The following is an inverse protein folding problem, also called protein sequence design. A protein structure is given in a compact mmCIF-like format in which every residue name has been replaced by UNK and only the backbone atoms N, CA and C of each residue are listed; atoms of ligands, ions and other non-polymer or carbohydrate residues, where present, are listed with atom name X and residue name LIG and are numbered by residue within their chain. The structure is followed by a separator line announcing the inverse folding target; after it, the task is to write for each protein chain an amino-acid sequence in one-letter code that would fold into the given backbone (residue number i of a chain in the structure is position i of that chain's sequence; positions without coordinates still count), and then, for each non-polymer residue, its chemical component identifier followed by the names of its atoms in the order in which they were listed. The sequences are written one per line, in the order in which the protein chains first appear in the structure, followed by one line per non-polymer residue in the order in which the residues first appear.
data_IF_769467169532
#
_entry.id   IF_769467169532
#
_cell.length_a   1.000
_cell.length_b   1.000
_cell.length_c   1.000
_cell.angle_alpha   90.00
_cell.angle_beta   90.00
_cell.angle_gamma   90.00
#
_symmetry.space_group_name_H-M   'P 1'
#
loop_
_entity.id
_entity.type
_entity.pdbx_description
1 polymer ?
#
# COMPACT_ATOMS: atom_id res chain seq x y z
N UNK A 1 -15.68 28.00 -22.06
CA UNK A 1 -14.89 26.79 -22.80
C UNK A 1 -14.99 25.32 -22.02
N UNK A 2 -15.60 24.30 -22.02
CA UNK A 2 -15.93 23.41 -20.91
C UNK A 2 -14.78 22.35 -20.88
N UNK A 3 -13.91 22.19 -20.41
CA UNK A 3 -12.94 20.30 -20.56
C UNK A 3 -12.94 19.97 -19.21
N UNK A 4 -13.57 18.93 -19.36
CA UNK A 4 -13.67 17.66 -18.57
C UNK A 4 -12.50 16.53 -18.04
N UNK A 5 -11.34 16.87 -17.55
CA UNK A 5 -9.92 15.98 -17.78
C UNK A 5 -10.58 14.80 -16.60
N UNK A 6 -9.97 13.94 -16.93
CA UNK A 6 -9.53 12.06 -16.00
C UNK A 6 -8.25 12.23 -15.63
N UNK A 7 -7.68 12.28 -14.27
CA UNK A 7 -6.92 11.89 -13.46
C UNK A 7 -7.18 10.83 -13.12
N UNK A 8 -5.57 10.10 -12.45
CA UNK A 8 -5.54 9.03 -12.11
C UNK A 8 -4.86 9.85 -10.87
N UNK A 9 -5.48 8.83 -9.06
CA UNK A 9 -4.84 9.07 -7.93
C UNK A 9 -3.30 8.54 -8.21
N UNK A 10 -2.10 9.11 -7.58
CA UNK A 10 -0.82 8.12 -7.14
C UNK A 10 -1.07 8.26 -5.31
N UNK A 11 -1.93 7.20 -5.48
CA UNK A 11 -2.55 7.28 -4.25
C UNK A 11 -1.80 6.52 -3.00
N UNK A 12 -0.74 7.12 -2.12
CA UNK A 12 -0.14 6.12 -1.42
C UNK A 12 -0.83 6.12 0.03
N UNK A 13 -1.05 4.88 0.34
CA UNK A 13 -1.82 3.89 1.83
C UNK A 13 -0.63 3.36 2.64
N UNK A 14 -0.87 3.68 4.25
CA UNK A 14 -0.59 2.94 4.90
C UNK A 14 -1.43 2.07 5.69
N UNK A 15 -0.58 0.50 5.41
CA UNK A 15 -1.14 -0.13 6.07
C UNK A 15 -0.42 -0.73 7.12
N UNK A 16 -0.98 -0.67 8.01
CA UNK A 16 -0.22 -1.61 9.35
C UNK A 16 -0.68 -2.83 9.99
N UNK A 17 0.26 -3.69 10.21
CA UNK A 17 0.61 -4.77 10.75
C UNK A 17 1.16 -5.71 11.94
N UNK A 18 0.69 -5.86 13.14
CA UNK A 18 1.04 -6.51 14.25
C UNK A 18 1.40 -8.59 13.49
N UNK A 19 2.94 -8.59 14.02
CA UNK A 19 3.23 -10.26 14.26
C UNK A 19 4.33 -10.19 14.75
N UNK A 20 5.28 -11.08 15.36
CA UNK A 20 6.19 -11.28 16.84
C UNK A 20 7.40 -11.29 15.87
N UNK A 21 7.35 -11.76 14.10
CA UNK A 21 8.71 -11.64 13.67
C UNK A 21 8.34 -10.42 12.44
N UNK A 22 9.56 -9.67 11.60
CA UNK A 22 9.73 -9.49 10.61
C UNK A 22 9.26 -9.64 9.55
N UNK A 23 9.48 -10.92 9.51
CA UNK A 23 9.60 -12.06 8.17
C UNK A 23 8.07 -11.95 8.05
N UNK A 24 7.36 -12.63 9.44
CA UNK A 24 5.66 -12.65 9.62
C UNK A 24 5.05 -11.37 9.16
N UNK A 25 5.36 -10.29 9.85
CA UNK A 25 4.79 -8.87 9.14
C UNK A 25 4.95 -8.22 7.68
N UNK A 26 5.89 -9.10 7.15
CA UNK A 26 6.67 -8.72 5.37
C UNK A 26 5.20 -9.76 4.87
N UNK A 27 4.97 -10.83 5.28
CA UNK A 27 4.08 -11.88 4.59
C UNK A 27 3.14 -11.26 4.34
N UNK A 28 2.26 -11.05 5.87
CA UNK A 28 1.13 -10.35 6.29
C UNK A 28 0.93 -9.26 5.85
N UNK A 29 1.39 -8.17 5.43
CA UNK A 29 1.56 -6.88 4.73
C UNK A 29 1.53 -7.15 3.22
N UNK A 30 2.39 -7.89 2.22
CA UNK A 30 2.27 -8.47 1.32
C UNK A 30 0.74 -8.94 1.15
N UNK A 31 0.11 -9.91 1.65
CA UNK A 31 -0.98 -10.46 1.63
C UNK A 31 -2.36 -9.15 1.82
N UNK A 32 -1.76 -8.01 2.18
CA UNK A 32 -3.18 -7.50 2.64
C UNK A 32 -2.72 -6.02 1.28
N UNK A 33 -1.90 -6.01 0.45
CA UNK A 33 -1.61 -5.68 -0.58
C UNK A 33 -2.80 -5.77 -1.81
N UNK A 34 -3.80 -4.57 -1.97
CA UNK A 34 -5.23 -4.40 -2.53
C UNK A 34 -4.58 -4.90 -4.56
N UNK A 35 -5.17 -5.58 -5.15
CA UNK A 35 -4.98 -5.95 -6.52
C UNK A 35 -4.61 -4.71 -7.24
N UNK A 36 -3.52 -4.66 -8.08
CA UNK A 36 -3.01 -3.18 -8.78
C UNK A 36 -2.36 -2.13 -7.92
N UNK A 37 -1.77 -2.49 -6.67
CA UNK A 37 -1.40 -1.61 -5.34
C UNK A 37 -0.06 -2.49 -5.81
N UNK A 38 1.52 -1.73 -5.64
CA UNK A 38 2.77 -1.58 -5.16
C UNK A 38 2.90 -1.41 -3.89
N UNK A 39 3.80 -2.46 -2.93
CA UNK A 39 4.62 -2.50 -1.76
C UNK A 39 5.59 -1.44 -1.68
N UNK A 40 5.71 -0.05 -1.68
CA UNK A 40 6.66 0.52 -1.51
C UNK A 40 7.94 0.65 -0.79
N UNK A 41 7.47 0.62 0.37
CA UNK A 41 8.50 0.89 1.65
C UNK A 41 7.73 -0.02 2.79
N UNK A 42 8.72 -0.69 3.67
CA UNK A 42 8.36 -1.06 4.70
C UNK A 42 9.53 -0.57 6.18
N UNK A 43 8.73 -0.25 7.48
CA UNK A 43 9.47 0.47 8.45
C UNK A 43 8.75 0.14 9.10
N UNK A 44 9.32 -0.41 10.30
CA UNK A 44 9.51 -0.29 11.67
C UNK A 44 8.59 0.91 12.50
N UNK A 45 7.19 0.99 13.07
CA UNK A 45 6.75 1.97 13.62
C UNK A 45 7.59 1.99 15.19
#
# INVERSE_FOLDING_TARGET
MNVIGTIRPTETRELEVEADSYQDAFELLRAQVPEGWQLLQVKQA
#
